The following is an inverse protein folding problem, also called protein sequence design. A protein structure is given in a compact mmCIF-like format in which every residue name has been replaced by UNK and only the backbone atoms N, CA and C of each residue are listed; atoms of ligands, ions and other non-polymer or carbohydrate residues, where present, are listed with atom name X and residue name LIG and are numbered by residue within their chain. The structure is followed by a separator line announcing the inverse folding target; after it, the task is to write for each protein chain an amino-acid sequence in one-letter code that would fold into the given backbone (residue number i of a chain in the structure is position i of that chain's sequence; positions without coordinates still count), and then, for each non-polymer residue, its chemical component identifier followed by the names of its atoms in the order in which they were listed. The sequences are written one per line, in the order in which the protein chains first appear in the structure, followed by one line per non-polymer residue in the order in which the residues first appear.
data_IF_065826585852
#
_entry.id   IF_065826585852
#
_cell.length_a   1.000
_cell.length_b   1.000
_cell.length_c   1.000
_cell.angle_alpha   90.00
_cell.angle_beta   90.00
_cell.angle_gamma   90.00
#
_symmetry.space_group_name_H-M   'P 1'
#
loop_
_entity.id
_entity.type
_entity.pdbx_description
1 polymer ?
#
# COMPACT_ATOMS: atom_id res chain seq x y z
N UNK A 1 19.01 7.49 0.22
CA UNK A 1 17.77 7.63 0.68
C UNK A 1 17.68 8.84 -0.16
N UNK A 2 15.69 8.81 -0.21
CA UNK A 2 15.20 9.78 -0.61
C UNK A 2 14.95 10.70 0.56
N UNK A 3 15.24 12.32 0.20
CA UNK A 3 15.34 12.87 1.38
C UNK A 3 13.68 13.08 1.72
N UNK A 4 13.36 13.25 2.77
CA UNK A 4 12.01 13.03 4.02
C UNK A 4 11.83 15.08 3.97
N UNK A 5 12.34 15.85 3.90
CA UNK A 5 12.21 16.83 4.38
C UNK A 5 11.75 18.14 3.82
N UNK A 6 10.40 18.44 4.49
CA UNK A 6 9.07 18.67 3.77
C UNK A 6 8.24 17.87 3.13
N UNK A 7 8.14 16.87 3.14
CA UNK A 7 7.58 15.68 3.09
C UNK A 7 6.42 15.89 4.33
N UNK A 8 4.90 14.98 4.16
CA UNK A 8 4.14 15.53 4.75
C UNK A 8 2.93 13.69 4.74
N UNK A 9 2.32 13.50 5.00
CA UNK A 9 1.47 11.90 4.91
C UNK A 9 0.51 12.34 4.02
N UNK A 10 0.43 11.64 3.38
CA UNK A 10 -1.06 11.83 2.20
C UNK A 10 -2.19 12.08 2.66
N UNK A 11 -2.60 13.24 2.50
CA UNK A 11 -4.11 13.71 3.14
C UNK A 11 -5.24 13.21 1.97
N UNK A 12 -6.64 12.85 2.40
CA UNK A 12 -7.65 12.63 1.87
C UNK A 12 -7.90 13.49 1.04
N UNK A 13 -8.07 14.92 0.78
CA UNK A 13 -8.16 16.04 -0.22
C UNK A 13 -6.71 15.74 -1.20
N UNK A 14 -5.94 15.95 -1.04
CA UNK A 14 -5.28 15.75 -1.71
C UNK A 14 -5.37 14.49 -3.11
N UNK A 15 -5.80 13.10 -2.09
CA UNK A 15 -6.06 11.77 -2.95
C UNK A 15 -7.27 12.28 -3.95
N UNK A 16 -8.17 13.05 -3.78
CA UNK A 16 -9.52 13.32 -3.99
C UNK A 16 -8.75 14.07 -5.41
N UNK A 17 -8.12 14.95 -5.21
CA UNK A 17 -7.65 15.54 -6.40
C UNK A 17 -6.85 14.98 -7.61
N UNK A 18 -6.07 14.20 -6.38
CA UNK A 18 -4.95 13.17 -7.07
C UNK A 18 -5.85 12.42 -8.29
N UNK A 19 -6.79 11.44 -7.83
CA UNK A 19 -7.84 10.96 -8.22
C UNK A 19 -8.48 11.23 -9.76
N UNK A 20 -8.81 12.60 -9.75
CA UNK A 20 -9.83 12.92 -10.69
C UNK A 20 -8.79 12.87 -11.64
N UNK A 21 -7.73 12.29 -12.27
CA UNK A 21 -6.87 12.22 -13.17
C UNK A 21 -6.61 10.83 -13.56
N UNK A 22 -7.32 9.96 -12.81
CA UNK A 22 -8.08 8.36 -12.58
C UNK A 22 -9.17 7.61 -12.37
N UNK A 23 -9.96 8.40 -13.91
CA UNK A 23 -11.59 8.06 -13.81
C UNK A 23 -11.35 6.89 -14.39
N UNK A 24 -12.42 5.99 -13.74
CA UNK A 24 -12.87 4.66 -13.60
C UNK A 24 -14.16 5.15 -14.78
N UNK A 25 -14.16 4.15 -15.84
CA UNK A 25 -15.17 4.04 -16.26
C UNK A 25 -16.40 2.62 -15.46
N UNK A 26 -17.67 3.37 -15.93
CA UNK A 26 -18.26 2.49 -15.11
C UNK A 26 -18.53 0.89 -15.70
N UNK A 27 -19.03 0.15 -14.55
CA UNK A 27 -19.01 -1.26 -14.65
C UNK A 27 -20.00 -1.56 -16.18
N UNK A 28 -19.95 -2.35 -17.00
CA UNK A 28 -21.28 -2.70 -17.45
C UNK A 28 -22.24 -2.59 -17.10
N UNK A 29 -23.61 -2.45 -17.58
CA UNK A 29 -25.24 -2.69 -16.77
C UNK A 29 -25.20 -3.80 -16.31
N UNK A 30 -24.82 -4.62 -16.91
CA UNK A 30 -24.98 -6.38 -17.70
C UNK A 30 -24.48 -6.75 -15.82
N UNK A 31 -23.77 -6.25 -15.18
CA UNK A 31 -23.12 -6.23 -13.81
C UNK A 31 -24.28 -6.89 -13.18
N UNK A 32 -24.84 -5.68 -12.94
CA UNK A 32 -26.23 -5.37 -11.76
C UNK A 32 -27.21 -6.18 -12.37
N UNK A 33 -26.95 -6.52 -13.66
CA UNK A 33 -28.75 -7.10 -14.11
C UNK A 33 -28.60 -8.37 -13.84
N UNK A 34 -27.33 -9.41 -14.78
CA UNK A 34 -27.32 -10.56 -13.99
C UNK A 34 -27.08 -11.50 -13.07
N UNK A 35 -26.56 -10.08 -11.95
CA UNK A 35 -26.71 -10.88 -10.92
C UNK A 35 -27.95 -10.82 -10.34
N UNK A 36 -28.94 -9.95 -10.28
CA UNK A 36 -30.46 -9.47 -10.09
C UNK A 36 -31.00 -10.89 -10.02
N UNK A 37 -30.72 -11.23 -11.94
CA UNK A 37 -31.64 -12.39 -12.44
C UNK A 37 -30.71 -13.80 -11.62
N UNK A 38 -29.24 -13.81 -11.30
CA UNK A 38 -29.22 -15.28 -10.70
C UNK A 38 -29.66 -15.31 -9.49
N UNK A 39 -30.02 -13.82 -8.59
CA UNK A 39 -30.42 -14.15 -7.27
C UNK A 39 -32.05 -14.50 -6.98
N UNK A 40 -32.60 -14.14 -8.20
CA UNK A 40 -34.09 -14.26 -8.87
C UNK A 40 -34.20 -15.67 -8.97
N UNK A 41 -33.31 -16.20 -9.76
CA UNK A 41 -33.36 -17.80 -9.88
C UNK A 41 -32.75 -18.81 -8.58
N UNK A 42 -32.20 -18.58 -8.03
CA UNK A 42 -31.61 -18.33 -6.57
C UNK A 42 -33.19 -18.37 -5.79
N UNK A 43 -33.80 -17.38 -5.84
CA UNK A 43 -34.89 -17.59 -4.79
C UNK A 43 -35.87 -18.81 -5.21
N UNK A 44 -36.40 -18.70 -6.59
CA UNK A 44 -37.00 -19.67 -6.89
C UNK A 44 -36.68 -20.93 -6.92
N UNK A 45 -35.15 -21.38 -7.12
CA UNK A 45 -35.02 -22.45 -6.16
C UNK A 45 -35.34 -22.81 -4.87
N UNK A 46 -35.16 -21.96 -3.96
CA UNK A 46 -35.54 -21.79 -2.98
C UNK A 46 -36.83 -21.87 -2.37
N UNK A 47 -37.71 -21.72 -2.92
CA UNK A 47 -39.05 -21.14 -3.03
C UNK A 47 -39.31 -23.00 -3.39
N UNK A 48 -39.22 -23.51 -3.97
CA UNK A 48 -39.15 -25.02 -4.36
C UNK A 48 -38.60 -25.87 -3.61
N UNK A 49 -37.64 -25.84 -2.37
CA UNK A 49 -36.90 -27.16 -2.24
C UNK A 49 -36.16 -26.01 -1.08
N UNK A 50 -36.39 -25.98 0.50
CA UNK A 50 -36.06 -25.22 1.25
C UNK A 50 -34.53 -25.11 1.52
N UNK A 51 -33.69 -24.40 1.66
CA UNK A 51 -32.48 -24.20 1.68
C UNK A 51 -31.74 -25.41 3.10
N UNK A 52 -30.61 -25.44 2.93
CA UNK A 52 -29.57 -26.22 3.90
C UNK A 52 -29.45 -25.23 5.05
N UNK A 53 -28.53 -25.53 5.98
CA UNK A 53 -28.19 -24.12 7.26
C UNK A 53 -26.96 -23.31 6.39
N UNK A 54 -26.20 -24.64 5.51
CA UNK A 54 -25.42 -23.77 4.86
C UNK A 54 -25.57 -23.28 3.43
N UNK A 55 -26.35 -23.62 2.33
CA UNK A 55 -27.16 -22.52 1.67
C UNK A 55 -27.74 -21.57 2.32
N UNK A 56 -28.70 -21.35 3.41
CA UNK A 56 -29.22 -20.05 4.17
C UNK A 56 -27.93 -19.12 4.73
N UNK A 57 -27.45 -19.45 4.93
CA UNK A 57 -25.63 -19.06 5.32
C UNK A 57 -25.28 -18.00 4.50
N UNK A 58 -25.12 -18.76 3.02
CA UNK A 58 -24.46 -17.94 1.87
C UNK A 58 -25.99 -17.57 0.99
N UNK A 59 -27.22 -17.48 1.11
CA UNK A 59 -28.05 -17.03 0.83
C UNK A 59 -28.47 -15.21 1.58
N UNK A 60 -28.01 -15.43 2.82
CA UNK A 60 -28.24 -14.01 3.64
C UNK A 60 -26.81 -13.30 3.34
N UNK A 61 -25.46 -13.99 2.69
CA UNK A 61 -24.46 -13.14 2.34
C UNK A 61 -24.91 -12.62 1.10
N UNK A 62 -25.35 -13.04 0.37
CA UNK A 62 -25.75 -12.49 -0.96
C UNK A 62 -26.45 -11.15 -0.51
N UNK A 63 -27.27 -11.49 0.02
CA UNK A 63 -28.58 -10.59 0.76
C UNK A 63 -27.46 -9.04 1.84
N UNK A 64 -26.49 -9.32 2.02
CA UNK A 64 -25.54 -7.98 2.92
C UNK A 64 -24.45 -7.39 1.71
N UNK A 65 -24.59 -6.54 2.30
CA UNK A 65 -23.38 -5.08 1.55
C UNK A 65 -21.93 -6.19 1.64
N UNK A 66 -20.76 -6.12 0.70
CA UNK A 66 -19.84 -6.49 0.78
C UNK A 66 -18.73 -6.04 1.26
N UNK A 67 -18.01 -6.34 1.85
CA UNK A 67 -16.47 -5.82 2.67
C UNK A 67 -16.26 -4.43 2.38
N UNK A 68 -16.58 -3.12 2.99
CA UNK A 68 -16.32 -2.50 2.91
C UNK A 68 -14.23 -1.92 2.05
N UNK A 69 -13.90 -2.53 3.04
CA UNK A 69 -12.10 -2.50 2.64
C UNK A 69 -11.86 -3.36 1.44
N UNK A 70 -11.11 -2.33 0.96
CA UNK A 70 -11.05 -2.97 -0.82
C UNK A 70 -10.41 -4.27 -0.34
N UNK A 71 -9.31 -4.68 0.43
CA UNK A 71 -8.17 -5.95 0.56
C UNK A 71 -8.94 -7.09 1.36
N UNK A 72 -9.96 -6.79 2.05
CA UNK A 72 -10.89 -7.77 2.16
C UNK A 72 -11.68 -8.10 1.48
N UNK A 73 -12.33 -7.02 0.57
CA UNK A 73 -13.37 -7.28 -0.67
C UNK A 73 -12.67 -8.46 -1.47
N UNK A 74 -11.68 -8.18 -2.14
CA UNK A 74 -10.64 -9.19 -3.16
C UNK A 74 -10.18 -10.27 -2.41
N UNK A 75 -10.09 -10.61 -1.33
CA UNK A 75 -9.87 -11.56 -0.32
C UNK A 75 -11.92 -12.63 -0.28
N UNK A 76 -12.54 -11.61 -0.15
CA UNK A 76 -13.69 -11.92 -0.42
C UNK A 76 -14.25 -12.67 -2.22
N UNK A 77 -13.98 -12.27 -3.33
CA UNK A 77 -13.84 -12.31 -4.15
C UNK A 77 -12.86 -13.92 -4.92
N UNK A 78 -11.55 -14.01 -3.99
CA UNK A 78 -11.23 -15.15 -4.15
C UNK A 78 -11.59 -15.79 -3.80
N UNK A 79 -12.44 -15.89 -2.35
CA UNK A 79 -13.14 -16.88 -1.81
C UNK A 79 -14.06 -18.03 -2.40
N UNK A 80 -15.02 -16.74 -3.15
CA UNK A 80 -15.83 -17.23 -3.83
C UNK A 80 -15.68 -17.58 -5.32
N UNK A 81 -14.48 -17.19 -6.30
CA UNK A 81 -13.77 -17.94 -7.10
C UNK A 81 -13.87 -19.22 -6.63
N UNK A 82 -12.91 -19.63 -5.94
CA UNK A 82 -12.64 -20.75 -5.42
C UNK A 82 -13.54 -22.03 -4.84
N UNK A 83 -14.39 -20.88 -4.71
CA UNK A 83 -15.64 -22.13 -3.92
C UNK A 83 -16.36 -22.49 -5.43
N UNK A 84 -16.70 -21.47 -6.24
CA UNK A 84 -17.01 -21.61 -7.75
C UNK A 84 -16.22 -23.10 -8.28
N UNK A 85 -15.32 -22.48 -8.45
CA UNK A 85 -14.30 -23.51 -9.01
C UNK A 85 -13.89 -25.11 -8.36
N UNK A 86 -14.70 -25.34 -7.08
CA UNK A 86 -14.44 -26.58 -6.47
C UNK A 86 -16.16 -26.99 -6.41
N UNK A 87 -17.02 -26.45 -7.33
CA UNK A 87 -18.17 -26.44 -7.73
C UNK A 87 -17.94 -26.48 -8.95
N UNK A 88 -17.32 -26.45 -9.71
CA UNK A 88 -17.05 -26.57 -10.62
C UNK A 88 -16.05 -27.84 -11.38
N UNK A 89 -15.70 -28.58 -10.64
CA UNK A 89 -14.72 -29.69 -10.24
C UNK A 89 -15.90 -30.98 -10.29
N UNK A 90 -15.69 -31.72 -11.66
CA UNK A 90 -15.99 -32.65 -11.84
C UNK A 90 -16.72 -34.04 -11.03
N UNK A 91 -15.79 -34.19 -9.47
CA UNK A 91 -15.55 -35.04 -8.74
C UNK A 91 -16.99 -34.41 -8.12
N UNK A 92 -17.21 -33.60 -7.51
CA UNK A 92 -18.85 -32.40 -7.11
C UNK A 92 -19.22 -32.04 -7.70
N UNK A 93 -19.44 -32.58 -8.64
CA UNK A 93 -20.97 -32.47 -9.92
C UNK A 93 -21.94 -33.32 -9.10
N UNK A 94 -23.12 -33.11 -10.03
CA UNK A 94 -24.28 -34.30 -9.72
C UNK A 94 -24.17 -35.23 -10.15
N UNK A 95 -24.24 -36.48 -9.45
CA UNK A 95 -24.11 -38.42 -9.92
C UNK A 95 -24.39 -37.95 -11.80
N UNK A 96 -25.40 -38.11 -12.09
CA UNK A 96 -26.15 -37.54 -13.16
C UNK A 96 -25.57 -36.89 -14.25
N UNK A 97 -25.13 -35.78 -13.69
CA UNK A 97 -23.99 -34.96 -14.44
C UNK A 97 -22.86 -35.68 -14.47
N UNK A 98 -22.11 -36.51 -14.44
CA UNK A 98 -20.96 -37.00 -13.86
C UNK A 98 -21.16 -38.26 -14.83
N UNK A 99 -22.41 -39.03 -14.62
CA UNK A 99 -22.46 -40.01 -15.43
C UNK A 99 -22.39 -39.46 -17.54
N UNK A 100 -22.91 -38.70 -17.24
CA UNK A 100 -23.31 -38.15 -18.50
C UNK A 100 -24.74 -38.83 -19.38
N UNK A 101 -24.93 -38.70 -18.77
CA UNK A 101 -26.48 -39.51 -18.80
C UNK A 101 -27.02 -39.42 -20.25
N UNK A 102 -27.60 -37.89 -20.89
CA UNK A 102 -28.12 -37.62 -21.65
C UNK A 102 -26.78 -36.51 -22.77
N UNK A 103 -27.34 -36.50 -23.80
CA UNK A 103 -26.31 -35.60 -25.07
C UNK A 103 -26.37 -33.83 -23.85
N UNK A 104 -27.68 -33.51 -23.67
CA UNK A 104 -27.51 -32.09 -22.89
C UNK A 104 -26.61 -32.00 -21.52
N UNK A 105 -26.71 -33.89 -21.17
CA UNK A 105 -25.47 -33.39 -20.12
C UNK A 105 -23.91 -33.18 -20.58
N UNK A 106 -23.87 -33.47 -21.45
CA UNK A 106 -22.85 -33.41 -22.24
C UNK A 106 -22.44 -32.16 -22.66
N UNK A 107 -23.40 -31.41 -23.54
CA UNK A 107 -23.38 -29.97 -23.88
C UNK A 107 -22.91 -29.13 -22.36
N UNK A 108 -23.82 -29.38 -21.58
CA UNK A 108 -23.28 -28.50 -20.25
C UNK A 108 -21.83 -28.96 -19.71
N UNK A 109 -21.65 -30.16 -19.52
CA UNK A 109 -20.59 -30.59 -19.16
C UNK A 109 -18.94 -29.90 -20.02
N UNK A 110 -19.16 -29.77 -21.07
CA UNK A 110 -18.38 -29.02 -21.67
C UNK A 110 -17.96 -27.32 -21.51
N UNK A 111 -19.85 -26.41 -21.26
CA UNK A 111 -19.32 -25.70 -20.93
C UNK A 111 -18.90 -24.94 -19.21
N UNK A 112 -19.15 -26.00 -18.39
CA UNK A 112 -18.63 -25.76 -16.91
C UNK A 112 -16.95 -25.62 -16.95
N UNK A 113 -16.53 -27.16 -17.86
CA UNK A 113 -15.12 -26.69 -18.21
C UNK A 113 -14.47 -25.50 -18.59
N UNK A 114 -15.44 -24.64 -19.48
CA UNK A 114 -14.60 -23.64 -20.22
C UNK A 114 -14.91 -22.38 -19.03
N UNK A 115 -16.12 -22.56 -18.10
CA UNK A 115 -16.72 -21.81 -17.11
C UNK A 115 -15.46 -21.88 -16.19
N UNK A 116 -14.69 -22.97 -15.66
CA UNK A 116 -13.95 -23.37 -15.33
C UNK A 116 -12.61 -22.33 -15.47
N UNK A 117 -12.21 -22.80 -16.92
CA UNK A 117 -11.03 -22.13 -17.21
C UNK A 117 -10.89 -20.49 -17.45
N UNK A 118 -11.95 -19.82 -17.42
CA UNK A 118 -12.14 -18.68 -17.35
C UNK A 118 -11.69 -18.04 -15.74
N UNK A 119 -12.81 -18.86 -14.77
CA UNK A 119 -12.49 -18.56 -13.48
C UNK A 119 -10.95 -18.77 -12.76
N UNK A 120 -10.76 -19.71 -13.20
CA UNK A 120 -9.00 -20.43 -12.85
C UNK A 120 -8.22 -18.85 -13.22
N UNK A 121 -8.20 -18.51 -14.75
CA UNK A 121 -7.30 -17.64 -15.34
C UNK A 121 -7.71 -16.39 -14.52
N UNK A 122 -9.00 -15.46 -14.26
CA UNK A 122 -9.24 -14.78 -12.95
C UNK A 122 -8.60 -14.64 -11.90
N UNK A 123 -8.81 -15.80 -11.08
CA UNK A 123 -8.30 -16.34 -10.16
C UNK A 123 -6.53 -15.84 -9.96
N UNK A 124 -5.69 -16.52 -11.39
CA UNK A 124 -4.49 -16.22 -11.30
C UNK A 124 -3.74 -14.94 -11.27
N UNK A 125 -4.66 -13.94 -12.08
CA UNK A 125 -4.76 -12.71 -12.16
C UNK A 125 -4.84 -11.78 -10.67
N UNK A 126 -5.85 -12.01 -10.33
CA UNK A 126 -6.22 -11.76 -8.63
C UNK A 126 -5.30 -12.03 -8.10
N UNK A 127 -4.43 -13.56 -7.72
CA UNK A 127 -3.11 -14.00 -7.06
C UNK A 127 -1.87 -12.92 -7.35
N UNK A 128 -1.71 -12.87 -8.63
CA UNK A 128 -0.55 -11.81 -9.37
C UNK A 128 -0.67 -10.64 -8.95
N UNK A 129 -1.93 -9.85 -8.67
CA UNK A 129 -2.20 -8.46 -8.60
C UNK A 129 -2.08 -8.32 -7.06
N UNK A 130 -2.46 -8.93 -6.35
CA UNK A 130 -1.98 -9.37 -4.89
C UNK A 130 -0.51 -8.95 -3.98
N UNK A 131 0.02 -9.94 -4.67
CA UNK A 131 1.58 -10.78 -4.65
C UNK A 131 2.47 -9.40 -5.13
N UNK A 132 2.10 -8.48 -6.06
CA UNK A 132 2.68 -7.38 -7.16
C UNK A 132 2.78 -6.29 -6.20
N UNK A 133 0.88 -6.28 -5.72
CA UNK A 133 0.91 -5.15 -5.09
C UNK A 133 1.22 -4.92 -3.50
N UNK A 134 1.53 -6.32 -3.04
CA UNK A 134 2.26 -6.48 -1.64
C UNK A 134 3.83 -6.04 -1.49
N UNK A 135 4.25 -6.35 -2.71
CA UNK A 135 6.47 -6.42 -2.74
C UNK A 135 6.52 -4.66 -3.16
N UNK A 136 5.01 -4.19 -4.01
CA UNK A 136 5.50 -2.68 -4.62
C UNK A 136 5.37 -1.75 -3.01
N UNK A 137 4.29 -2.38 -2.43
CA UNK A 137 3.87 -1.40 -0.98
C UNK A 137 5.57 -1.45 -0.17
N UNK A 138 5.67 -2.93 0.00
CA UNK A 138 7.18 -3.27 0.43
C UNK A 138 8.01 -1.78 -0.22
N UNK A 139 8.15 -2.65 -1.20
CA UNK A 139 9.80 -2.01 -1.82
C UNK A 139 9.28 -0.49 -1.87
N UNK A 140 7.93 -0.24 -1.81
CA UNK A 140 8.25 2.02 -1.64
C UNK A 140 8.82 2.10 -0.35
N UNK A 141 8.42 1.23 0.70
CA UNK A 141 8.51 1.90 1.99
C UNK A 141 10.40 1.47 2.14
N UNK A 142 10.71 0.65 1.57
CA UNK A 142 12.07 0.23 1.60
C UNK A 142 13.20 1.32 0.66
N UNK A 143 12.79 1.75 0.03
CA UNK A 143 13.34 3.52 -0.01
C UNK A 143 13.71 4.42 0.73
N UNK A 144 12.52 4.25 1.41
CA UNK A 144 12.53 5.41 2.72
C UNK A 144 13.75 4.61 4.29
N UNK A 145 14.40 3.46 3.86
CA UNK A 145 14.81 2.90 5.09
C UNK A 145 16.09 3.22 4.30
N UNK A 146 16.82 3.43 5.66
CA UNK A 146 18.37 2.77 5.75
C UNK A 146 18.99 1.34 4.94
N UNK A 147 20.25 1.71 4.13
CA UNK A 147 20.69 0.57 3.08
C UNK A 147 21.54 0.34 3.57
N UNK A 148 21.71 0.01 4.86
CA UNK A 148 22.62 -0.56 5.72
C UNK A 148 22.20 -2.06 6.21
N UNK A 149 22.81 -2.37 6.86
CA UNK A 149 22.32 -3.88 7.63
C UNK A 149 21.07 -3.83 8.24
N UNK A 150 20.90 -2.73 8.03
CA UNK A 150 19.05 -3.13 8.73
C UNK A 150 17.63 -3.24 7.86
N UNK A 151 18.31 -2.54 6.76
CA UNK A 151 17.59 -3.00 5.78
C UNK A 151 17.29 -4.90 5.23
N UNK A 152 18.38 -5.28 5.07
CA UNK A 152 18.63 -6.31 4.78
C UNK A 152 17.88 -7.22 6.13
N UNK A 153 18.17 -6.66 7.47
CA UNK A 153 17.59 -7.61 8.40
C UNK A 153 15.81 -7.56 8.87
N UNK A 154 15.18 -6.37 8.33
CA UNK A 154 13.80 -6.49 7.70
C UNK A 154 13.02 -7.34 6.57
N UNK A 155 13.91 -7.64 5.66
CA UNK A 155 14.03 -8.74 4.58
C UNK A 155 13.70 -9.85 4.80
N UNK A 156 14.94 -10.17 5.61
CA UNK A 156 14.86 -11.31 6.12
C UNK A 156 13.79 -11.60 7.14
N UNK A 157 13.39 -10.94 7.86
CA UNK A 157 12.45 -10.61 8.81
C UNK A 157 11.08 -11.03 8.48
N UNK A 158 10.93 -10.28 6.92
CA UNK A 158 9.68 -10.06 6.47
C UNK A 158 9.45 -11.74 5.53
N UNK A 159 10.80 -12.24 5.02
CA UNK A 159 10.73 -13.36 4.62
C UNK A 159 10.31 -14.54 5.11
N UNK A 160 10.92 -15.03 6.48
CA UNK A 160 10.68 -15.48 7.70
C UNK A 160 9.44 -15.85 7.97
N UNK A 161 8.79 -14.51 8.39
CA UNK A 161 7.28 -14.20 9.15
C UNK A 161 6.44 -14.75 7.77
N UNK A 162 6.49 -14.50 6.45
CA UNK A 162 5.60 -14.69 5.30
C UNK A 162 5.59 -16.39 5.09
N UNK A 163 6.49 -16.69 5.35
CA UNK A 163 7.29 -18.78 5.61
C UNK A 163 6.33 -18.92 6.66
N UNK A 164 6.14 -18.82 7.65
CA UNK A 164 5.36 -18.80 8.35
C UNK A 164 4.33 -19.10 8.20
N UNK A 165 3.31 -17.95 7.89
CA UNK A 165 2.48 -17.81 7.41
C UNK A 165 2.09 -18.68 6.57
N UNK A 166 2.66 -19.08 5.78
CA UNK A 166 1.94 -19.89 4.65
C UNK A 166 2.15 -21.46 5.43
N UNK A 167 2.70 -21.59 5.82
CA UNK A 167 3.17 -22.87 7.00
C UNK A 167 1.53 -23.34 7.74
N UNK A 168 1.27 -22.25 8.33
CA UNK A 168 -0.06 -22.27 8.82
C UNK A 168 -1.39 -22.21 7.73
N UNK A 169 -1.23 -21.39 6.71
CA UNK A 169 -2.38 -21.92 5.91
C UNK A 169 -2.17 -23.21 5.26
N UNK A 170 -0.68 -23.99 5.04
CA UNK A 170 -0.67 -25.30 4.27
C UNK A 170 -0.96 -26.14 5.62
N UNK A 171 -0.58 -26.28 6.85
CA UNK A 171 -1.07 -27.38 8.02
C UNK A 171 -3.17 -27.19 8.07
N UNK A 172 -3.14 -25.91 7.63
CA UNK A 172 -5.15 -25.84 7.74
C UNK A 172 -5.56 -26.50 6.61
N UNK A 173 -5.10 -26.71 5.09
CA UNK A 173 -5.34 -27.15 4.03
C UNK A 173 -4.61 -28.96 4.38
N UNK A 174 -3.96 -29.17 5.11
CA UNK A 174 -3.43 -30.67 4.74
C UNK A 174 -4.08 -31.39 6.21
N UNK A 175 -4.96 -30.82 7.13
CA UNK A 175 -5.66 -31.16 8.17
C UNK A 175 -6.83 -31.32 7.69
N UNK A 176 -7.58 -30.67 6.45
CA UNK A 176 -8.68 -31.14 5.81
C UNK A 176 -9.66 -29.78 5.56
N UNK A 177 -8.92 -28.57 6.42
CA UNK A 177 -9.58 -27.47 6.45
C UNK A 177 -10.17 -26.69 5.57
N UNK A 178 -11.77 -26.06 5.14
CA UNK A 178 -12.57 -26.04 4.27
C UNK A 178 -12.00 -24.71 3.61
N UNK A 179 -12.05 -24.28 2.38
CA UNK A 179 -12.00 -23.45 1.73
C UNK A 179 -11.83 -22.09 2.85
N UNK A 180 -13.19 -22.03 3.04
CA UNK A 180 -14.17 -20.54 3.91
C UNK A 180 -12.93 -20.82 5.25
N UNK A 181 -12.46 -21.37 5.92
CA UNK A 181 -11.49 -21.77 6.77
C UNK A 181 -10.21 -20.79 6.86
N UNK A 182 -9.57 -21.67 5.70
CA UNK A 182 -8.25 -20.99 5.01
C UNK A 182 -8.61 -19.65 4.60
N UNK A 183 -9.48 -18.97 4.04
CA UNK A 183 -9.68 -17.91 3.94
C UNK A 183 -9.99 -17.01 5.01
N UNK A 184 -10.61 -17.14 6.03
CA UNK A 184 -10.60 -16.59 7.02
C UNK A 184 -9.14 -16.37 7.82
N UNK A 185 -7.94 -17.26 7.86
CA UNK A 185 -6.91 -17.42 8.09
C UNK A 185 -5.99 -16.19 7.36
N UNK A 186 -6.44 -16.30 6.23
CA UNK A 186 -5.57 -15.22 5.21
C UNK A 186 -5.94 -14.25 5.43
N UNK A 187 -7.50 -14.01 5.91
CA UNK A 187 -7.83 -12.26 6.21
C UNK A 187 -7.63 -12.16 7.76
N UNK A 188 -7.31 -13.37 9.05
CA UNK A 188 -6.70 -12.88 10.27
C UNK A 188 -5.10 -12.44 10.11
N UNK A 189 -4.41 -13.04 9.41
CA UNK A 189 -2.88 -13.00 9.15
C UNK A 189 -2.50 -11.30 8.90
N UNK A 190 -3.66 -10.71 7.47
CA UNK A 190 -3.45 -9.46 7.30
C UNK A 190 -3.70 -8.62 8.07
N UNK A 191 -5.13 -8.73 8.99
CA UNK A 191 -5.51 -8.08 9.83
C UNK A 191 -4.10 -7.87 11.26
N UNK A 192 -3.51 -8.84 11.29
CA UNK A 192 -2.86 -9.13 12.30
C UNK A 192 -1.32 -8.26 11.92
N UNK A 193 -0.80 -8.30 10.53
CA UNK A 193 -0.08 -7.64 9.60
C UNK A 193 -0.35 -5.78 9.64
N UNK A 194 -1.75 -5.27 9.45
CA UNK A 194 -2.16 -4.00 9.98
C UNK A 194 -1.62 -3.41 11.22
N UNK A 195 -2.35 -4.80 12.25
CA UNK A 195 -2.23 -3.96 13.76
C UNK A 195 -0.91 -4.11 14.09
N UNK A 196 0.48 -4.72 13.99
CA UNK A 196 1.70 -4.73 14.21
C UNK A 196 2.20 -3.55 13.55
N UNK A 197 1.90 -3.05 12.32
CA UNK A 197 2.23 -1.83 11.58
C UNK A 197 1.77 -1.00 12.51
N UNK A 198 0.57 -0.72 12.96
CA UNK A 198 -0.01 0.19 13.71
C UNK A 198 0.73 1.20 14.88
N UNK A 199 1.13 -0.42 15.40
CA UNK A 199 2.01 -0.45 16.86
C UNK A 199 3.39 0.02 16.57
N UNK A 200 3.86 -0.31 15.43
CA UNK A 200 5.06 0.56 14.92
C UNK A 200 4.83 2.12 15.01
N UNK A 201 3.88 2.21 14.12
CA UNK A 201 3.47 3.68 14.24
C UNK A 201 3.19 4.86 15.23
N UNK A 202 3.34 3.79 16.62
CA UNK A 202 2.76 4.49 18.10
C UNK A 202 4.16 4.34 18.80
N UNK A 203 5.04 3.56 18.52
CA UNK A 203 6.38 3.26 19.20
C UNK A 203 5.83 2.15 20.50
N UNK A 204 5.20 0.94 20.21
CA UNK A 204 4.44 0.75 21.85
C UNK A 204 5.27 -0.82 21.66
N UNK A 205 5.30 -1.39 22.72
CA UNK A 205 5.36 -2.96 22.66
C UNK A 205 7.25 -3.78 21.99
N UNK A 206 7.03 -4.58 22.01
CA UNK A 206 8.39 -4.71 21.61
C UNK A 206 9.19 -3.90 20.40
N UNK A 207 7.58 -3.39 19.94
CA UNK A 207 8.69 -2.22 18.38
C UNK A 207 9.07 -1.54 19.05
N UNK A 208 8.59 -0.88 19.86
CA UNK A 208 9.49 0.49 21.08
C UNK A 208 10.89 0.17 20.60
N UNK A 209 11.61 -0.92 20.65
CA UNK A 209 12.44 -1.56 20.73
C UNK A 209 13.50 -1.05 19.49
N UNK A 210 12.72 -1.85 18.64
CA UNK A 210 13.07 -1.94 17.10
C UNK A 210 12.89 -0.42 16.41
N UNK A 211 11.69 0.48 16.67
CA UNK A 211 12.09 1.84 16.88
C UNK A 211 13.35 2.46 17.12
N UNK A 212 13.80 2.00 18.76
CA UNK A 212 15.42 2.66 19.18
C UNK A 212 16.36 2.10 17.95
N UNK A 213 16.26 1.03 17.59
CA UNK A 213 17.16 0.70 16.40
C UNK A 213 17.44 1.28 15.07
N UNK A 214 15.77 1.69 14.83
CA UNK A 214 15.57 2.61 13.82
C UNK A 214 15.60 4.12 13.56
N UNK A 215 16.94 4.23 14.04
CA UNK A 215 17.46 5.39 14.05
C UNK A 215 17.83 5.62 12.74
N UNK A 216 17.22 6.86 11.86
CA UNK A 216 17.21 7.28 10.74
C UNK A 216 15.95 7.01 9.98
N UNK A 217 14.76 6.51 10.36
CA UNK A 217 13.52 5.99 10.01
C UNK A 217 12.98 7.20 9.72
N UNK A 218 12.19 7.78 8.81
CA UNK A 218 11.56 9.03 8.38
C UNK A 218 10.27 9.12 9.27
N UNK A 219 10.19 10.13 10.46
CA UNK A 219 9.18 10.10 11.14
C UNK A 219 7.47 10.37 10.30
N UNK A 220 7.82 10.98 8.69
CA UNK A 220 6.47 11.03 8.47
C UNK A 220 6.09 9.83 7.57
N UNK A 221 7.05 8.18 7.68
CA UNK A 221 6.92 6.76 7.10
C UNK A 221 5.83 7.07 8.67
N UNK A 222 6.01 7.08 9.53
CA UNK A 222 5.66 6.54 10.84
C UNK A 222 4.78 6.98 11.43
N UNK A 223 4.39 8.33 10.85
CA UNK A 223 3.29 8.94 10.84
C UNK A 223 1.91 8.56 10.21
N UNK A 224 2.16 8.11 8.70
CA UNK A 224 1.40 7.87 7.47
C UNK A 224 1.34 6.44 7.92
N UNK A 225 1.96 5.24 8.88
CA UNK A 225 1.46 3.92 9.31
C UNK A 225 0.68 3.62 10.28
N UNK A 226 0.83 4.86 11.03
CA UNK A 226 -0.40 5.28 12.03
C UNK A 226 -2.14 5.50 11.54
N UNK A 227 -1.86 5.90 10.59
CA UNK A 227 -2.91 6.52 9.61
C UNK A 227 -3.41 5.50 8.39
N UNK A 228 -2.65 4.39 8.74
CA UNK A 228 -3.11 3.12 7.39
C UNK A 228 -4.57 2.67 7.49
N UNK A 229 -4.61 2.79 8.74
CA UNK A 229 -5.80 2.03 9.42
C UNK A 229 -7.27 2.68 9.77
N UNK A 230 -7.02 4.11 9.61
CA UNK A 230 -7.87 4.90 10.23
C UNK A 230 -9.16 4.64 9.32
N UNK A 231 -10.23 4.67 10.09
CA UNK A 231 -11.84 4.26 8.95
C UNK A 231 -11.93 6.03 8.12
N UNK A 232 -11.69 6.91 8.14
CA UNK A 232 -11.73 8.14 7.99
C UNK A 232 -10.40 8.87 7.33
N UNK A 233 -9.29 7.18 7.49
CA UNK A 233 -7.86 7.93 6.64
C UNK A 233 -7.88 8.07 5.51
N UNK A 234 -6.70 8.91 4.66
CA UNK A 234 -6.75 9.04 3.57
C UNK A 234 -7.22 8.02 2.49
N UNK A 235 -6.57 6.78 2.80
CA UNK A 235 -7.42 5.25 1.94
C UNK A 235 -8.83 5.62 1.91
N UNK A 236 -9.62 6.02 2.71
CA UNK A 236 -11.44 6.34 2.40
C UNK A 236 -11.80 7.00 0.96
N UNK A 237 -10.82 8.18 0.59
CA UNK A 237 -10.96 8.22 -0.78
C UNK A 237 -11.10 7.33 -1.80
N UNK A 238 -10.26 6.35 -1.60
CA UNK A 238 -10.17 5.42 -2.67
C UNK A 238 -11.10 4.57 -2.61
N UNK A 239 -11.87 4.14 -1.42
CA UNK A 239 -12.59 3.62 -1.26
C UNK A 239 -14.18 3.77 -1.57
N UNK A 240 -14.36 4.89 -1.36
CA UNK A 240 -15.68 6.11 -2.03
C UNK A 240 -15.51 5.84 -3.27
N UNK A 241 -14.69 6.10 -3.92
CA UNK A 241 -14.66 6.54 -5.25
C UNK A 241 -14.20 4.94 -6.25
N UNK A 242 -13.61 4.15 -5.85
CA UNK A 242 -13.71 2.45 -6.64
C UNK A 242 -14.26 1.17 -5.83
N UNK A 243 -14.37 1.48 -4.57
CA UNK A 243 -15.14 0.81 -3.62
C UNK A 243 -16.61 0.32 -4.46
N UNK A 244 -17.45 1.26 -5.15
CA UNK A 244 -18.67 0.56 -5.43
C UNK A 244 -18.64 -0.05 -7.05
N UNK A 245 -17.78 -0.27 -7.53
CA UNK A 245 -17.24 -1.04 -8.76
C UNK A 245 -17.21 -2.58 -8.26
N UNK A 246 -15.88 -2.27 -7.40
CA UNK A 246 -15.40 -3.77 -6.77
C UNK A 246 -16.57 -4.60 -5.73
N UNK A 247 -17.57 -3.65 -4.80
CA UNK A 247 -18.50 -4.11 -4.33
C UNK A 247 -19.34 -4.95 -5.15
N UNK A 248 -20.10 -4.52 -6.77
CA UNK A 248 -20.96 -4.94 -7.39
C UNK A 248 -20.37 -5.98 -8.00
N UNK A 249 -19.08 -6.01 -8.31
CA UNK A 249 -18.53 -7.12 -9.17
C UNK A 249 -18.67 -8.90 -7.78
N UNK A 250 -18.32 -8.46 -6.76
CA UNK A 250 -18.00 -8.68 -5.42
C UNK A 250 -19.72 -9.52 -5.18
N UNK A 251 -20.99 -8.66 -5.23
CA UNK A 251 -22.02 -9.48 -5.33
C UNK A 251 -22.77 -10.27 -6.74
N UNK A 252 -22.31 -10.07 -7.85
CA UNK A 252 -21.87 -11.12 -9.26
C UNK A 252 -21.28 -12.33 -8.68
N UNK A 253 -20.15 -12.30 -8.07
CA UNK A 253 -19.53 -13.69 -7.58
C UNK A 253 -20.16 -14.38 -6.63
N UNK A 254 -21.05 -13.76 -5.55
CA UNK A 254 -21.60 -14.40 -4.52
C UNK A 254 -23.01 -15.04 -5.33
N UNK A 255 -23.74 -13.93 -6.51
CA UNK A 255 -24.84 -14.36 -7.43
C UNK A 255 -24.73 -15.29 -8.12
N UNK A 256 -23.51 -15.47 -8.57
CA UNK A 256 -22.85 -17.14 -9.34
C UNK A 256 -22.59 -18.12 -8.51
N UNK A 257 -21.98 -18.09 -7.57
CA UNK A 257 -21.56 -19.29 -6.78
C UNK A 257 -23.16 -19.61 -5.94
N UNK A 258 -23.88 -18.94 -5.61
CA UNK A 258 -25.13 -19.26 -4.89
C UNK A 258 -26.18 -19.64 -5.68
N UNK A 259 -26.32 -19.43 -6.87
CA UNK A 259 -26.96 -20.12 -8.02
C UNK A 259 -26.46 -21.42 -8.73
N UNK A 260 -25.25 -21.65 -8.11
CA UNK A 260 -24.67 -22.75 -8.94
C UNK A 260 -24.80 -23.60 -7.84
N UNK A 261 -24.36 -23.05 -6.62
CA UNK A 261 -24.89 -24.46 -5.37
C UNK A 261 -26.43 -24.81 -5.03
N UNK A 262 -26.91 -23.58 -4.89
CA UNK A 262 -28.64 -24.34 -5.07
C UNK A 262 -29.11 -24.91 -6.39
N UNK A 263 -28.29 -24.67 -7.54
CA UNK A 263 -28.54 -25.78 -8.76
C UNK A 263 -28.36 -27.32 -8.08
N UNK A 264 -26.78 -27.17 -8.20
CA UNK A 264 -26.56 -28.85 -7.99
C UNK A 264 -27.22 -29.16 -6.94
N UNK A 265 -27.28 -28.31 -5.74
CA UNK A 265 -28.11 -29.20 -4.62
C UNK A 265 -29.86 -29.31 -4.84
N UNK A 266 -30.56 -29.66 -6.00
CA UNK A 266 -31.27 -29.40 -6.66
C UNK A 266 -31.69 -30.43 -8.14
N UNK A 267 -30.44 -30.84 -8.27
CA UNK A 267 -30.40 -30.91 -10.16
C UNK A 267 -30.85 -32.24 -10.21
N UNK A 268 -30.72 -33.28 -9.36
CA UNK A 268 -31.74 -34.35 -9.49
C UNK A 268 -33.25 -34.54 -9.35
N UNK A 269 -33.66 -33.29 -8.89
CA UNK A 269 -35.21 -33.11 -9.00
C UNK A 269 -35.77 -32.37 -10.39
N UNK A 270 -34.33 -30.91 -10.21
CA UNK A 270 -34.70 -30.49 -11.28
C UNK A 270 -33.34 -30.27 -12.28
N UNK A 271 -33.61 -30.84 -13.54
CA UNK A 271 -32.14 -30.34 -14.48
C UNK A 271 -31.85 -28.84 -14.65
N UNK A 272 -30.79 -28.30 -14.78
CA UNK A 272 -30.54 -27.03 -15.37
C UNK A 272 -31.45 -26.69 -16.90
N UNK A 273 -32.11 -25.86 -17.02
CA UNK A 273 -32.90 -25.55 -18.30
C UNK A 273 -31.92 -24.70 -18.69
N UNK A 274 -31.40 -24.95 -20.05
CA UNK A 274 -30.64 -24.48 -21.25
C UNK A 274 -30.58 -22.87 -21.21
N UNK A 275 -31.46 -22.09 -20.92
CA UNK A 275 -31.65 -20.51 -20.84
C UNK A 275 -30.87 -19.93 -19.88
N UNK A 276 -31.25 -21.21 -17.96
CA UNK A 276 -30.62 -20.52 -16.93
C UNK A 276 -28.78 -20.73 -16.98
N UNK A 277 -28.48 -22.04 -18.13
CA UNK A 277 -26.82 -21.76 -18.12
C UNK A 277 -26.60 -21.17 -19.21
N UNK A 278 -27.13 -20.55 -19.96
CA UNK A 278 -26.82 -19.29 -20.79
C UNK A 278 -26.82 -18.25 -19.79
N UNK A 279 -27.73 -17.72 -18.77
CA UNK A 279 -27.68 -16.78 -18.08
C UNK A 279 -25.88 -16.99 -17.02
N UNK A 280 -25.53 -18.10 -16.70
CA UNK A 280 -24.65 -18.15 -15.74
C UNK A 280 -23.07 -18.24 -16.60
N UNK A 281 -23.50 -18.47 -17.81
CA UNK A 281 -22.69 -18.32 -18.79
C UNK A 281 -21.92 -16.75 -18.88
N UNK A 282 -23.45 -16.19 -19.72
CA UNK A 282 -22.88 -14.96 -19.33
C UNK A 282 -22.61 -14.19 -18.05
N UNK A 283 -23.21 -14.44 -16.95
CA UNK A 283 -22.61 -13.69 -15.80
C UNK A 283 -21.34 -14.19 -15.48
N UNK A 284 -20.57 -15.33 -15.95
CA UNK A 284 -19.19 -15.37 -15.70
C UNK A 284 -18.28 -14.67 -16.71
N UNK A 285 -18.86 -14.81 -17.54
CA UNK A 285 -18.11 -13.84 -18.86
C UNK A 285 -18.19 -12.65 -18.73
N UNK A 286 -19.04 -12.19 -18.04
CA UNK A 286 -19.10 -10.30 -17.77
C UNK A 286 -18.01 -10.28 -16.38
N UNK A 287 -18.39 -11.15 -15.49
CA UNK A 287 -17.85 -11.27 -14.12
C UNK A 287 -16.37 -11.23 -14.27
N UNK A 288 -15.55 -11.91 -15.30
CA UNK A 288 -14.51 -12.35 -15.44
C UNK A 288 -13.70 -10.96 -15.85
N UNK A 289 -14.50 -10.82 -17.43
CA UNK A 289 -13.80 -9.59 -18.30
C UNK A 289 -13.69 -8.25 -16.92
N UNK A 290 -14.89 -7.89 -16.30
CA UNK A 290 -15.18 -6.55 -15.85
C UNK A 290 -13.82 -6.82 -14.48
N UNK A 291 -13.82 -8.21 -13.98
CA UNK A 291 -12.55 -8.37 -12.62
C UNK A 291 -11.30 -7.90 -13.33
N UNK A 292 -11.32 -8.23 -14.28
CA UNK A 292 -9.81 -7.90 -15.18
C UNK A 292 -10.09 -6.38 -15.71
N UNK A 293 -10.22 -6.02 -15.97
CA UNK A 293 -10.34 -4.52 -16.21
C UNK A 293 -10.16 -3.83 -14.91
N UNK A 294 -10.77 -4.14 -14.16
CA UNK A 294 -10.90 -3.49 -12.54
C UNK A 294 -9.89 -3.58 -12.29
N UNK A 295 -9.02 -4.69 -12.33
CA UNK A 295 -7.87 -4.85 -11.53
C UNK A 295 -6.91 -4.31 -12.84
N UNK A 296 -6.81 -4.22 -13.74
CA UNK A 296 -5.54 -3.10 -14.20
C UNK A 296 -5.79 -2.14 -14.07
N UNK A 297 -6.54 -1.36 -14.02
CA UNK A 297 -7.12 0.08 -13.46
C UNK A 297 -6.68 0.15 -12.01
N UNK A 298 -7.14 -0.56 -11.37
CA UNK A 298 -6.46 -0.18 -9.76
C UNK A 298 -5.46 -0.44 -8.96
N UNK A 299 -4.58 -1.61 -10.15
CA UNK A 299 -3.09 -1.65 -10.20
C UNK A 299 -2.42 -0.53 -11.24
N UNK A 300 -3.20 0.36 -11.87
CA UNK A 300 -2.40 1.54 -12.58
C UNK A 300 -2.56 2.39 -11.14
N UNK A 301 -3.35 2.66 -10.65
CA UNK A 301 -3.85 3.94 -9.59
C UNK A 301 -2.73 3.33 -8.40
N UNK A 302 -2.62 1.72 -7.92
CA UNK A 302 -1.39 1.80 -6.92
C UNK A 302 -0.24 2.33 -7.44
N UNK A 303 0.13 2.07 -8.59
CA UNK A 303 1.63 1.97 -8.71
C UNK A 303 2.02 3.63 -8.89
N UNK A 304 1.06 3.82 -9.13
CA UNK A 304 1.23 6.11 -9.37
C UNK A 304 0.73 6.73 -8.34
N UNK A 305 0.12 5.88 -6.92
CA UNK A 305 -0.52 7.12 -5.98
C UNK A 305 0.72 7.59 -4.94
N UNK A 306 1.09 8.82 -4.71
CA UNK A 306 2.40 9.29 -4.04
C UNK A 306 1.55 8.05 -2.65
N UNK A 307 2.67 8.13 -1.97
CA UNK A 307 2.46 7.71 -0.11
C UNK A 307 3.20 8.81 0.59
N UNK A 308 3.32 9.75 -0.04
CA UNK A 308 3.98 11.29 0.85
C UNK A 308 4.17 12.30 -0.10
N UNK A 309 3.31 13.41 0.38
CA UNK A 309 3.01 15.03 -0.38
C UNK A 309 3.99 15.88 0.28
N UNK A 310 4.32 16.77 -0.86
CA UNK A 310 5.21 18.17 -0.13
C UNK A 310 4.20 18.93 1.09
N UNK A 311 4.96 19.45 1.63
CA UNK A 311 4.13 20.39 2.86
C UNK A 311 3.18 21.43 2.56
N UNK A 312 3.47 21.82 0.83
CA UNK A 312 3.07 22.85 0.46
C UNK A 312 1.80 22.32 -0.09
N UNK A 313 1.64 21.44 -0.52
CA UNK A 313 0.53 20.13 -1.68
C UNK A 313 -0.49 20.56 -0.60
N UNK A 314 -0.51 20.63 0.85
CA UNK A 314 -0.98 20.75 2.13
C UNK A 314 -1.53 21.91 2.11
N UNK A 315 -1.36 22.98 2.18
CA UNK A 315 -1.23 24.30 2.39
C UNK A 315 -0.42 24.79 3.02
N UNK A 316 0.72 24.50 3.47
CA UNK A 316 1.85 24.41 4.41
C UNK A 316 2.77 26.07 3.82
N UNK A 317 2.87 27.16 4.76
CA UNK A 317 3.51 28.13 4.37
C UNK A 317 4.63 27.64 4.00
N UNK A 318 6.03 27.99 3.22
CA UNK A 318 7.16 28.04 3.13
C UNK A 318 7.63 28.01 4.18
N UNK A 319 8.30 26.65 3.97
CA UNK A 319 9.67 26.43 4.69
C UNK A 319 10.50 27.20 3.10
N UNK A 320 10.67 28.53 4.20
CA UNK A 320 11.48 29.32 3.07
C UNK A 320 12.98 28.59 2.42
N UNK A 321 12.73 28.93 1.99
CA UNK A 321 14.91 28.34 1.06
C UNK A 321 15.80 28.93 1.86
N UNK A 322 16.11 28.01 2.84
CA UNK A 322 16.69 28.76 4.14
C UNK A 322 18.15 28.50 2.96
N UNK A 323 18.90 29.79 3.09
CA UNK A 323 19.85 29.72 2.19
C UNK A 323 21.49 29.36 3.04
N UNK A 324 21.15 27.69 3.85
CA UNK A 324 22.07 27.20 4.24
C UNK A 324 22.65 25.98 3.07
N UNK A 325 24.36 26.52 3.01
CA UNK A 325 24.71 25.23 2.39
C UNK A 325 25.06 23.72 3.01
N UNK A 326 24.62 22.51 2.50
CA UNK A 326 25.27 21.00 2.40
C UNK A 326 26.13 20.91 1.69
N UNK A 327 27.36 20.27 2.68
CA UNK A 327 27.84 19.62 2.60
C UNK A 327 28.60 18.25 2.93
N UNK A 328 29.08 16.97 2.33
CA UNK A 328 29.85 15.84 3.21
C UNK A 328 31.01 15.84 3.63
N UNK A 329 31.46 15.47 4.63
CA UNK A 329 32.69 15.56 5.27
C UNK A 329 32.66 14.07 5.42
N UNK A 330 34.32 13.45 4.82
CA UNK A 330 34.36 12.47 4.72
C UNK A 330 34.92 11.61 5.93
N UNK A 331 34.87 10.31 6.77
CA UNK A 331 35.41 10.10 7.82
C UNK A 331 36.77 9.45 7.93
N UNK A 332 36.88 10.13 9.00
CA UNK A 332 38.49 9.81 9.51
C UNK A 332 39.06 9.36 10.56
N UNK A 333 39.25 8.66 11.56
CA UNK A 333 40.03 7.46 12.38
C UNK A 333 39.47 7.05 13.84
N UNK A 334 38.64 7.89 14.34
CA UNK A 334 38.13 7.33 15.71
C UNK A 334 36.87 8.20 16.00
N UNK A 335 35.92 8.08 17.13
CA UNK A 335 34.59 8.10 17.38
C UNK A 335 33.80 9.24 17.89
N UNK A 336 34.22 10.66 17.48
CA UNK A 336 33.49 11.81 17.92
C UNK A 336 33.02 13.25 16.93
N UNK A 337 32.43 14.37 17.55
CA UNK A 337 31.96 15.22 17.02
C UNK A 337 32.69 15.84 15.82
N UNK A 338 31.94 16.86 14.78
CA UNK A 338 32.83 17.29 13.98
C UNK A 338 34.23 18.91 14.46
N UNK A 339 34.68 18.77 14.29
CA UNK A 339 35.82 20.03 14.24
C UNK A 339 35.62 21.02 13.67
N UNK A 340 35.78 22.49 14.10
CA UNK A 340 35.23 23.34 13.52
C UNK A 340 37.10 24.56 14.41
N UNK A 341 37.62 25.13 12.69
CA UNK A 341 38.41 26.09 13.03
C UNK A 341 38.21 27.09 12.21
N UNK A 342 39.48 28.32 12.52
CA UNK A 342 39.08 29.54 10.93
C UNK A 342 40.40 30.30 11.22
N UNK A 343 40.63 30.43 9.73
CA UNK A 343 42.21 30.81 9.22
C UNK A 343 41.97 31.61 8.90
N UNK A 344 43.14 32.95 8.95
CA UNK A 344 42.65 34.02 8.01
C UNK A 344 43.83 34.01 7.21
N UNK A 345 44.19 34.43 5.95
CA UNK A 345 45.09 34.54 5.29
C UNK A 345 45.52 36.24 5.05
N UNK A 346 47.20 36.82 5.04
CA UNK A 346 47.28 38.32 5.11
C UNK A 346 46.92 38.54 3.61
N UNK A 347 47.17 39.76 2.60
CA UNK A 347 47.65 39.87 1.68
C UNK A 347 49.08 39.74 1.12
N UNK A 348 50.01 39.44 2.33
CA UNK A 348 51.50 38.87 2.26
C UNK A 348 51.31 37.59 2.08
N UNK A 349 50.46 36.49 2.22
CA UNK A 349 50.22 34.99 2.37
C UNK A 349 50.50 34.81 3.40
N UNK A 350 50.64 35.36 4.72
CA UNK A 350 51.05 34.59 6.23
C UNK A 350 49.43 33.90 6.42
N UNK A 351 49.56 33.07 7.29
CA UNK A 351 48.52 32.61 7.46
C UNK A 351 48.19 33.05 9.50
N UNK A 352 47.40 33.23 9.86
CA UNK A 352 46.92 32.92 11.44
C UNK A 352 45.50 32.35 11.46
N UNK A 353 45.67 31.85 12.86
CA UNK A 353 44.86 31.23 13.68
C UNK A 353 43.93 32.27 14.09
N UNK A 354 42.96 32.39 13.75
CA UNK A 354 41.44 33.20 14.61
C UNK A 354 40.57 32.77 15.25
N UNK A 355 40.11 31.61 15.18
CA UNK A 355 39.16 30.43 15.80
C UNK A 355 40.09 29.32 16.08
N UNK A 356 40.45 28.81 17.33
CA UNK A 356 41.16 28.18 17.43
C UNK A 356 40.07 26.74 17.09
N UNK A 357 40.84 25.20 17.17
CA UNK A 357 40.39 24.01 16.90
C UNK A 357 39.15 23.56 17.79
N UNK A 358 38.20 23.60 17.91
CA UNK A 358 37.05 23.16 19.06
C UNK A 358 36.22 22.10 18.34
N UNK A 359 35.79 21.08 19.46
CA UNK A 359 35.00 20.26 18.66
C UNK A 359 33.17 20.80 18.97
N UNK A 360 32.64 20.31 17.70
CA UNK A 360 30.83 21.01 18.15
C UNK A 360 30.37 19.96 17.65
N UNK A 361 28.91 19.56 18.38
CA UNK A 361 28.06 19.42 17.79
C UNK A 361 26.77 20.01 17.15
N UNK A 362 26.62 20.93 17.54
CA UNK A 362 26.30 22.14 16.54
C UNK A 362 27.00 23.37 17.67
N UNK A 363 27.05 24.37 16.09
CA UNK A 363 27.50 25.82 16.88
C UNK A 363 26.81 26.79 15.76
N UNK A 364 26.38 27.99 16.44
CA UNK A 364 26.06 29.80 16.25
C UNK A 364 27.21 30.45 16.53
N UNK A 365 27.68 31.47 15.77
CA UNK A 365 29.03 32.56 16.76
C UNK A 365 28.99 33.30 15.79
N UNK A 366 29.79 34.50 16.15
CA UNK A 366 30.07 35.94 15.47
C UNK A 366 31.49 35.89 15.25
N UNK A 367 32.21 36.55 15.01
CA UNK A 367 33.42 37.11 14.79
C UNK A 367 33.45 38.43 13.94
N UNK A 368 34.42 39.38 14.50
CA UNK A 368 34.68 40.79 13.83
C UNK A 368 35.85 40.66 12.95
N UNK A 369 35.90 40.76 11.60
CA UNK A 369 37.20 40.80 10.45
C UNK A 369 37.66 42.14 10.72
N UNK A 370 38.59 42.18 11.89
CA UNK A 370 39.43 43.03 12.36
C UNK A 370 40.28 43.86 11.25
N UNK A 371 40.84 42.48 10.05
CA UNK A 371 42.12 43.18 9.00
C UNK A 371 41.36 42.36 7.35
N UNK A 372 41.58 43.40 6.57
CA UNK A 372 41.04 42.64 5.46
C UNK A 372 42.30 41.29 5.09
N UNK A 373 41.19 40.62 4.18
CA UNK A 373 42.11 39.55 3.45
C UNK A 373 40.90 38.25 3.96
N UNK A 374 41.73 37.41 3.28
CA UNK A 374 40.74 35.95 2.75
C UNK A 374 40.57 35.10 4.03
N UNK A 375 39.21 34.97 4.74
CA UNK A 375 38.83 34.29 5.75
C UNK A 375 38.74 32.65 5.20
N UNK A 376 39.17 31.32 5.99
CA UNK A 376 38.97 29.95 5.15
C UNK A 376 38.18 29.73 6.46
N UNK A 377 37.04 28.93 6.73
CA UNK A 377 36.34 28.04 7.64
C UNK A 377 36.48 26.65 7.44
N UNK A 378 36.80 25.97 8.42
CA UNK A 378 37.82 24.71 8.26
C UNK A 378 36.60 23.65 9.46
N UNK A 379 36.18 22.69 8.74
CA UNK A 379 35.21 21.75 9.35
C UNK A 379 36.01 19.95 9.56
N UNK A 380 36.61 19.97 10.06
CA UNK A 380 37.42 18.63 9.71
C UNK A 380 36.92 17.24 10.76
N UNK A 381 36.43 16.50 9.77
CA UNK A 381 35.99 15.45 10.45
C UNK A 381 36.68 13.71 10.27
N UNK A 382 38.26 14.41 10.46
CA UNK A 382 39.31 13.62 10.88
C UNK A 382 39.36 12.66 11.80
N UNK A 383 38.45 12.80 12.64
CA UNK A 383 38.18 12.13 13.99
C UNK A 383 36.94 11.58 14.07
N UNK A 384 36.15 11.29 12.83
CA UNK A 384 35.18 10.45 12.83
C UNK A 384 35.78 8.95 12.15
N UNK A 385 35.46 7.73 12.49
CA UNK A 385 35.51 6.30 12.11
C UNK A 385 35.19 5.58 11.06
N UNK A 386 33.65 5.30 11.10
CA UNK A 386 32.98 5.33 10.21
C UNK A 386 31.88 5.94 9.95
N UNK A 387 31.37 7.23 9.88
CA UNK A 387 30.52 8.10 9.73
C UNK A 387 30.77 9.29 8.86
N UNK A 388 30.31 9.39 7.56
CA UNK A 388 30.71 10.51 7.04
C UNK A 388 29.52 11.41 7.72
N UNK A 389 29.68 13.34 7.63
CA UNK A 389 29.19 14.29 8.32
C UNK A 389 28.35 14.45 7.78
N UNK A 390 27.13 14.89 7.38
CA UNK A 390 26.35 16.14 6.66
C UNK A 390 26.51 17.31 7.39
N UNK A 391 27.11 18.41 7.16
CA UNK A 391 27.38 20.03 7.39
C UNK A 391 26.50 20.47 6.78
N UNK A 392 25.47 21.25 7.58
CA UNK A 392 24.45 22.48 7.13
C UNK A 392 24.64 23.04 7.81
N UNK A 393 25.48 24.28 7.13
CA UNK A 393 25.89 25.53 7.45
C UNK A 393 25.61 27.09 6.54
N UNK A 394 25.41 28.11 7.35
CA UNK A 394 25.03 29.29 7.06
C UNK A 394 26.34 30.42 7.26
N UNK A 395 26.43 31.34 6.58
CA UNK A 395 27.47 32.42 6.56
C UNK A 395 27.18 33.81 6.21
N UNK A 396 27.02 34.29 7.30
CA UNK A 396 26.43 35.94 6.77
C UNK A 396 27.60 36.54 6.87
N UNK A 397 27.77 37.72 5.87
CA UNK A 397 29.01 38.76 6.37
C UNK A 397 27.82 40.05 6.98
N UNK A 398 28.45 40.65 7.95
CA UNK A 398 27.56 41.98 8.31
C UNK A 398 27.88 43.06 8.23
N UNK A 399 27.96 43.96 7.25
CA UNK A 399 29.00 45.50 6.82
C UNK A 399 28.68 46.13 7.97
N UNK A 400 30.04 47.23 8.54
CA UNK A 400 30.03 48.22 9.38
C UNK A 400 29.12 49.45 8.89
N UNK A 401 28.37 49.44 10.03
CA UNK A 401 27.18 50.85 9.77
C UNK A 401 28.03 51.93 9.03
N UNK A 402 27.53 52.19 8.03
CA UNK A 402 28.00 53.63 7.77
C UNK A 402 27.43 54.71 8.52
N UNK A 403 28.40 55.67 9.28
CA UNK A 403 28.17 57.15 9.52
C UNK A 403 27.17 57.56 8.36
N UNK A 404 25.90 58.36 8.34
CA UNK A 404 25.09 59.16 7.24
C UNK A 404 26.06 60.32 7.96
N UNK A 405 26.03 59.93 5.51
CA UNK A 405 26.75 61.51 4.87
C UNK A 405 25.77 62.54 5.80
N UNK A 406 26.47 63.63 6.33
CA UNK A 406 26.24 65.00 7.09
C UNK A 406 25.85 65.85 5.08
N UNK A 407 24.63 66.00 5.01
CA UNK A 407 23.97 66.38 3.85
C UNK A 407 24.88 68.32 4.28
N UNK A 408 25.39 68.81 4.15
CA UNK A 408 25.70 70.61 4.26
C UNK A 408 24.26 71.08 3.43
N UNK A 409 23.29 71.38 4.37
CA UNK A 409 22.07 72.71 3.89
C UNK A 409 23.35 73.56 3.35
N UNK A 410 23.41 73.98 1.71
CA UNK A 410 23.63 75.60 1.92
C UNK A 410 22.91 76.38 2.19
N UNK A 411 22.89 77.08 2.69
CA UNK A 411 21.94 78.30 3.38
C UNK A 411 21.71 79.43 2.04
N UNK A 412 20.36 79.82 1.73
CA UNK A 412 19.78 81.05 1.23
C UNK A 412 19.72 80.83 -0.42
#
# INVERSE_FOLDING_TARGET
MASTEGLVPITRAFLSNYYDNYPFTPLSSDVSQLSSQLISLSKDLISQIPPTPDESVLAHEADCEPPHKIDENMWKNREHIEETLFLLDKPNWPQSLQQHSTPEDIEIATILGDLKSKLQTTMRVLEVFHTKNSDNVFNTVMTYMPQDFRGTLIRQQRDRSERNKQAEVDAVVNSGGGIRERYALLWKQQMERRRQLAQLGSATGVYKTLVKYLVGVPQVLLDFIRQINDDHGPMEEQRERYGPSLYSLTKMAIAIRLFLVLAWGRFEAKKLEKSKVDILVHAVDVYTSEMERFLKFIGEVFANSPFFISARDVGGVDVRETDYKETTIPAGKTFEDVGFSMEYTSPSGEVNMILPYRRYDSNQGNFCTVIAGNYKLIWDNSYSSFFKKNLRYKVDCIPPVAEPVQLNEEEE
#
